data_IF_746519627908
#
_entry.id   IF_746519627908
#
_cell.length_a   1.000
_cell.length_b   1.000
_cell.length_c   1.000
_cell.angle_alpha   90.00
_cell.angle_beta   90.00
_cell.angle_gamma   90.00
#
_symmetry.space_group_name_H-M   'P 1'
#
loop_
_entity.id
_entity.type
_entity.pdbx_description
1 polymer ?
#
# COMPACT_ATOMS: atom_id res chain seq x y z
N UNK A 1 9.94 78.84 -4.34
CA UNK A 1 9.51 78.23 -5.53
C UNK A 1 10.14 76.51 -5.46
N UNK A 2 9.85 76.21 -4.58
CA UNK A 2 10.18 74.75 -4.01
C UNK A 2 9.65 73.70 -5.27
N UNK A 3 10.53 73.23 -5.81
CA UNK A 3 10.29 71.89 -6.61
C UNK A 3 9.86 70.52 -5.75
N UNK A 4 9.00 70.28 -5.87
CA UNK A 4 8.82 68.46 -4.58
C UNK A 4 9.00 67.33 -6.16
N UNK A 5 10.27 66.56 -6.31
CA UNK A 5 9.74 65.94 -7.36
C UNK A 5 9.23 64.71 -6.16
N UNK A 6 8.16 64.08 -6.70
CA UNK A 6 7.15 62.72 -6.49
C UNK A 6 7.76 61.62 -6.81
N UNK A 7 9.01 61.00 -6.26
CA UNK A 7 9.75 59.40 -6.66
C UNK A 7 8.28 58.55 -6.48
N UNK A 8 7.94 57.84 -7.86
CA UNK A 8 7.57 56.73 -7.95
C UNK A 8 8.05 55.49 -7.31
N UNK A 9 7.93 54.50 -6.27
CA UNK A 9 8.58 53.57 -6.34
C UNK A 9 7.79 52.63 -6.21
N UNK A 10 8.04 51.85 -7.69
CA UNK A 10 7.64 50.57 -7.93
C UNK A 10 7.99 49.04 -7.20
N UNK A 11 6.97 49.15 -6.72
CA UNK A 11 7.50 47.71 -5.61
C UNK A 11 7.11 46.54 -6.79
N UNK A 12 7.75 45.68 -6.76
CA UNK A 12 7.94 44.61 -7.63
C UNK A 12 7.88 43.46 -6.60
N UNK A 13 6.69 42.63 -6.33
CA UNK A 13 6.63 41.72 -5.95
C UNK A 13 6.68 40.48 -6.43
N UNK A 14 8.09 40.26 -6.25
CA UNK A 14 8.30 38.78 -6.86
C UNK A 14 7.72 37.41 -6.14
N UNK A 15 6.72 37.03 -6.27
CA UNK A 15 6.30 35.57 -6.08
C UNK A 15 7.19 34.78 -6.54
N UNK A 16 7.78 34.26 -5.14
CA UNK A 16 8.83 33.40 -5.01
C UNK A 16 7.67 32.08 -4.77
N UNK A 17 7.80 31.42 -5.94
CA UNK A 17 7.21 29.95 -6.13
C UNK A 17 7.87 29.01 -5.49
N UNK A 18 7.80 28.67 -4.69
CA UNK A 18 8.73 27.68 -3.14
C UNK A 18 7.64 26.13 -4.26
N UNK A 19 8.77 25.98 -5.44
CA UNK A 19 8.85 24.39 -5.73
C UNK A 19 9.41 23.42 -4.25
N UNK A 20 8.71 22.65 -3.98
CA UNK A 20 8.82 21.47 -2.98
C UNK A 20 10.08 21.08 -4.17
N UNK A 21 11.47 20.92 -3.30
CA UNK A 21 12.42 20.52 -3.88
C UNK A 21 12.57 19.22 -3.34
N UNK A 22 12.73 18.32 -4.13
CA UNK A 22 13.09 16.61 -3.58
C UNK A 22 14.36 16.93 -3.11
N UNK A 23 14.63 16.61 -2.00
CA UNK A 23 15.81 16.43 -1.48
C UNK A 23 17.02 15.87 -2.07
N UNK A 24 18.05 17.08 -2.11
CA UNK A 24 19.59 16.84 -2.95
C UNK A 24 19.93 15.58 -2.73
N UNK A 25 20.10 14.43 -3.62
CA UNK A 25 20.32 12.84 -3.48
C UNK A 25 19.38 12.11 -3.85
N UNK A 26 18.39 12.29 -4.17
CA UNK A 26 17.04 11.35 -4.14
C UNK A 26 17.45 11.53 -5.88
N UNK A 27 17.17 10.29 -6.31
CA UNK A 27 16.92 10.73 -8.21
C UNK A 27 15.89 11.21 -8.29
N UNK A 28 15.32 11.43 -9.41
CA UNK A 28 13.83 11.76 -10.13
C UNK A 28 13.06 10.27 -10.37
N UNK A 29 11.99 10.48 -10.15
CA UNK A 29 11.27 8.83 -10.90
C UNK A 29 10.65 8.99 -12.03
N UNK A 30 11.04 7.32 -12.63
CA UNK A 30 11.21 7.47 -14.10
C UNK A 30 9.61 6.98 -14.55
N UNK A 31 9.53 8.07 -15.55
CA UNK A 31 8.39 7.76 -16.11
C UNK A 31 7.56 6.56 -16.89
N UNK A 32 8.71 5.67 -17.24
CA UNK A 32 8.16 4.29 -17.78
C UNK A 32 8.00 3.33 -16.77
N UNK A 33 8.37 3.64 -15.28
CA UNK A 33 8.03 3.02 -14.17
C UNK A 33 6.42 3.80 -14.06
N UNK A 34 6.20 5.04 -14.13
CA UNK A 34 5.00 5.90 -13.38
C UNK A 34 3.89 5.24 -14.46
N UNK A 35 4.46 4.82 -15.88
CA UNK A 35 3.31 4.03 -16.85
C UNK A 35 2.92 2.78 -16.20
N UNK A 36 3.73 2.26 -15.82
CA UNK A 36 3.36 0.56 -15.37
C UNK A 36 2.43 0.92 -14.30
N UNK A 37 2.83 1.47 -13.30
CA UNK A 37 2.25 1.85 -11.98
C UNK A 37 0.52 2.72 -12.21
N UNK A 38 0.66 3.47 -12.82
CA UNK A 38 -0.54 3.88 -13.77
C UNK A 38 -1.55 3.19 -13.99
N UNK A 39 -0.90 2.19 -15.05
CA UNK A 39 -1.85 1.14 -15.59
C UNK A 39 -2.27 -0.19 -14.11
N UNK A 40 -1.77 0.11 -13.13
CA UNK A 40 -2.28 -0.99 -12.41
C UNK A 40 -3.15 -0.52 -11.47
N UNK A 41 -3.35 1.04 -11.32
CA UNK A 41 -3.48 1.64 -10.38
C UNK A 41 -5.16 1.83 -11.65
N UNK A 42 -5.27 2.44 -12.36
CA UNK A 42 -6.07 2.20 -14.27
C UNK A 42 -7.26 1.35 -13.50
N UNK A 43 -6.14 -0.06 -13.62
CA UNK A 43 -7.17 -1.49 -14.08
C UNK A 43 -7.98 -1.44 -12.15
N UNK A 44 -7.03 -1.18 -11.57
CA UNK A 44 -7.57 -1.55 -9.98
C UNK A 44 -8.67 -1.14 -9.65
N UNK A 45 -8.98 0.44 -10.09
CA UNK A 45 -10.19 1.45 -10.01
C UNK A 45 -11.43 1.18 -10.16
N UNK A 46 -11.28 0.16 -11.58
CA UNK A 46 -12.00 -0.80 -12.17
C UNK A 46 -12.75 -1.71 -11.44
N UNK A 47 -12.24 -2.40 -10.69
CA UNK A 47 -12.71 -3.34 -10.06
C UNK A 47 -14.05 -2.80 -8.58
N UNK A 48 -15.04 -3.22 -9.13
CA UNK A 48 -16.09 -3.55 -7.75
C UNK A 48 -15.55 -4.21 -6.78
N UNK A 49 -15.22 -5.49 -7.11
CA UNK A 49 -14.89 -6.09 -5.81
C UNK A 49 -13.78 -6.97 -6.37
N UNK A 50 -12.79 -6.88 -5.34
CA UNK A 50 -11.65 -8.67 -5.32
C UNK A 50 -11.61 -9.61 -4.28
N UNK A 51 -11.61 -10.63 -4.82
CA UNK A 51 -11.20 -11.95 -4.19
C UNK A 51 -10.01 -12.55 -4.51
N UNK A 52 -8.72 -12.75 -3.64
CA UNK A 52 -7.71 -13.23 -4.05
C UNK A 52 -6.83 -14.05 -3.25
N UNK A 53 -6.43 -14.78 -3.51
CA UNK A 53 -5.53 -16.02 -2.38
C UNK A 53 -4.34 -15.25 -2.17
N UNK A 54 -3.37 -15.34 -1.26
CA UNK A 54 -2.19 -15.12 -1.62
C UNK A 54 -1.11 -15.89 -0.64
N UNK A 55 -0.07 -15.89 -1.42
CA UNK A 55 1.43 -16.63 -0.34
C UNK A 55 2.05 -15.79 0.42
N UNK A 56 2.65 -15.66 1.58
CA UNK A 56 3.35 -14.80 2.15
C UNK A 56 4.47 -15.11 3.03
N UNK A 57 5.79 -15.40 1.92
CA UNK A 57 7.02 -15.74 2.60
C UNK A 57 7.64 -14.72 2.89
N UNK A 58 8.47 -15.18 4.32
CA UNK A 58 9.41 -15.05 5.35
C UNK A 58 10.42 -15.57 5.21
N UNK A 59 11.57 -14.33 4.75
CA UNK A 59 13.30 -14.42 4.61
C UNK A 59 13.69 -13.68 5.55
N UNK A 60 15.50 -14.20 6.14
CA UNK A 60 16.43 -13.27 6.79
C UNK A 60 16.66 -12.67 6.09
N UNK A 61 17.77 -11.82 6.05
CA UNK A 61 18.78 -10.91 5.68
C UNK A 61 19.32 -11.98 4.53
N UNK A 62 19.88 -13.20 4.72
CA UNK A 62 20.65 -14.07 3.74
C UNK A 62 20.07 -14.90 3.11
N UNK A 63 18.36 -14.78 3.31
CA UNK A 63 17.53 -15.22 2.05
C UNK A 63 17.17 -16.98 2.72
N UNK A 64 17.44 -16.85 4.06
CA UNK A 64 16.77 -18.48 4.35
C UNK A 64 15.76 -18.14 5.22
N UNK A 65 14.62 -19.47 4.81
CA UNK A 65 13.41 -18.91 5.23
C UNK A 65 13.29 -18.90 6.45
N UNK A 66 12.15 -18.08 6.80
CA UNK A 66 11.72 -18.22 8.39
C UNK A 66 10.18 -18.41 8.19
N UNK A 67 9.55 -18.77 7.11
CA UNK A 67 8.05 -19.72 7.16
C UNK A 67 7.36 -18.99 6.20
N UNK A 68 6.29 -19.49 6.01
CA UNK A 68 5.06 -19.14 4.76
C UNK A 68 3.73 -19.20 5.25
N UNK A 69 3.10 -18.08 5.24
CA UNK A 69 1.77 -17.81 5.78
C UNK A 69 0.88 -17.96 4.25
N UNK A 70 -0.47 -18.55 4.08
CA UNK A 70 -1.49 -18.71 3.51
C UNK A 70 -2.72 -17.43 3.74
N UNK A 71 -3.47 -16.86 2.92
CA UNK A 71 -4.36 -15.77 3.16
C UNK A 71 -5.20 -16.08 1.81
N UNK A 72 -6.03 -15.36 2.23
CA UNK A 72 -7.57 -14.45 1.48
C UNK A 72 -7.60 -12.99 1.72
N UNK A 73 -7.44 -12.27 0.75
CA UNK A 73 -8.11 -11.05 0.70
C UNK A 73 -9.80 -10.74 0.03
N UNK A 74 -10.34 -10.12 0.54
CA UNK A 74 -11.24 -9.59 0.05
C UNK A 74 -11.61 -8.00 0.19
N UNK A 75 -12.04 -7.60 -1.11
CA UNK A 75 -12.31 -5.71 -1.37
C UNK A 75 -13.34 -5.71 -1.83
N UNK A 76 -13.69 -4.41 -1.28
CA UNK A 76 -15.51 -4.02 -1.83
C UNK A 76 -15.26 -2.57 -1.12
N UNK A 77 -15.14 -1.25 -2.77
CA UNK A 77 -15.11 -0.17 -2.36
C UNK A 77 -13.79 0.00 -1.05
N UNK A 78 -14.05 0.72 0.06
CA UNK A 78 -12.90 0.88 1.10
C UNK A 78 -12.93 -0.10 2.28
N UNK A 79 -13.61 -0.87 1.80
CA UNK A 79 -14.42 -2.58 2.77
C UNK A 79 -13.38 -3.31 2.57
N UNK A 80 -12.28 -4.22 3.46
CA UNK A 80 -11.34 -5.34 3.22
C UNK A 80 -12.10 -6.07 4.19
N UNK A 81 -11.61 -7.09 3.85
CA UNK A 81 -11.06 -8.98 4.78
C UNK A 81 -10.02 -9.23 4.56
N UNK A 82 -8.94 -9.61 5.67
CA UNK A 82 -7.72 -10.43 5.43
C UNK A 82 -8.20 -11.04 6.38
N UNK A 83 -7.80 -12.75 6.05
CA UNK A 83 -7.64 -14.02 6.81
C UNK A 83 -6.29 -14.31 6.11
N UNK A 84 -5.69 -14.55 7.24
CA UNK A 84 -4.34 -15.53 7.36
C UNK A 84 -4.16 -16.21 8.39
N UNK A 85 -2.93 -17.09 8.58
CA UNK A 85 -3.17 -18.04 9.39
C UNK A 85 -2.88 -17.33 10.93
N UNK A 86 -3.76 -18.02 11.46
CA UNK A 86 -3.27 -17.16 13.21
C UNK A 86 -4.33 -15.64 13.26
N UNK A 87 -4.79 -15.07 12.23
CA UNK A 87 -5.57 -13.69 12.62
C UNK A 87 -6.38 -13.48 11.80
N UNK A 88 -7.49 -13.12 11.99
CA UNK A 88 -8.12 -11.94 10.59
C UNK A 88 -8.52 -10.45 10.80
N UNK A 89 -8.51 -9.49 9.90
CA UNK A 89 -8.70 -8.53 9.68
C UNK A 89 -9.96 -7.79 8.69
N UNK A 90 -11.12 -7.39 9.67
CA UNK A 90 -12.10 -6.89 8.52
C UNK A 90 -12.12 -5.55 8.94
N UNK A 91 -12.86 -5.03 7.95
CA UNK A 91 -12.68 -3.16 8.12
C UNK A 91 -14.11 -3.08 6.99
N UNK A 92 -15.16 -2.62 7.55
CA UNK A 92 -16.26 -1.92 7.00
C UNK A 92 -16.14 -0.51 6.51
N UNK A 93 -15.08 0.02 6.17
CA UNK A 93 -14.70 1.56 5.94
C UNK A 93 -14.55 2.40 6.77
N UNK A 94 -15.12 2.26 8.49
CA UNK A 94 -15.13 2.80 9.48
C UNK A 94 -14.38 2.08 10.29
N UNK A 95 -14.55 0.86 10.78
CA UNK A 95 -13.64 0.37 11.70
C UNK A 95 -12.99 -0.58 11.33
N UNK A 96 -12.06 -1.14 12.32
CA UNK A 96 -11.19 -1.92 11.86
C UNK A 96 -11.42 -3.08 13.02
N UNK A 97 -11.98 -4.00 12.81
CA UNK A 97 -11.09 -5.50 13.93
C UNK A 97 -9.99 -6.04 13.46
N UNK A 98 -9.08 -6.75 14.20
CA UNK A 98 -8.01 -7.31 14.42
C UNK A 98 -8.73 -8.43 15.25
N UNK A 99 -9.14 -9.58 14.67
CA UNK A 99 -8.75 -10.69 14.97
C UNK A 99 -7.62 -11.66 15.56
N UNK A 100 -6.78 -12.08 16.93
CA UNK A 100 -6.10 -12.95 16.79
C UNK A 100 -6.90 -14.41 17.47
N UNK A 101 -6.85 -15.42 16.98
CA UNK A 101 -6.91 -16.78 16.71
C UNK A 101 -6.78 -17.36 17.81
N UNK A 102 -4.93 -17.03 17.87
CA UNK A 102 -4.62 -17.97 19.26
C UNK A 102 -5.26 -17.35 20.52
N UNK A 103 -4.87 -15.72 21.03
CA UNK A 103 -5.40 -15.15 22.00
C UNK A 103 -7.16 -15.36 22.43
N UNK A 104 -7.87 -15.49 20.99
CA UNK A 104 -9.54 -15.31 20.88
C UNK A 104 -9.58 -14.00 21.50
N UNK A 105 -8.77 -13.08 20.98
CA UNK A 105 -9.26 -11.86 21.16
C UNK A 105 -9.55 -11.08 20.39
N UNK A 106 -10.73 -9.86 20.23
CA UNK A 106 -10.74 -8.75 18.93
C UNK A 106 -10.32 -7.48 19.15
N UNK A 107 -9.32 -7.07 19.01
CA UNK A 107 -9.21 -5.30 19.08
C UNK A 107 -9.66 -4.52 18.01
N UNK A 108 -10.77 -3.33 17.88
CA UNK A 108 -12.01 -2.56 17.45
C UNK A 108 -11.07 -1.56 17.00
N UNK A 109 -10.94 -0.75 16.47
CA UNK A 109 -10.41 0.28 16.25
C UNK A 109 -11.21 1.36 15.22
N UNK A 110 -10.86 2.77 15.51
CA UNK A 110 -11.30 3.28 14.04
C UNK A 110 -10.47 3.34 12.91
N UNK A 111 -10.83 3.55 11.50
CA UNK A 111 -10.00 3.93 10.76
C UNK A 111 -9.39 5.71 11.15
N UNK A 112 -8.05 6.09 11.19
CA UNK A 112 -7.56 7.23 10.76
C UNK A 112 -7.36 7.76 9.60
N UNK A 113 -7.83 8.66 9.12
CA UNK A 113 -7.74 8.68 7.84
C UNK A 113 -5.94 8.89 7.36
N UNK A 114 -5.23 9.94 8.48
CA UNK A 114 -4.21 10.56 8.60
C UNK A 114 -2.97 9.86 9.28
N UNK A 115 -3.45 8.45 9.68
CA UNK A 115 -2.69 7.49 9.54
C UNK A 115 -1.96 6.94 8.25
N UNK A 116 -0.34 6.75 8.18
CA UNK A 116 -0.18 6.62 6.98
C UNK A 116 0.12 4.91 7.24
N UNK A 117 -1.00 4.40 7.71
CA UNK A 117 -1.47 2.76 7.27
C UNK A 117 -1.44 2.43 5.78
N UNK A 118 -0.52 1.57 5.70
CA UNK A 118 -0.88 0.84 4.13
C UNK A 118 -2.26 0.05 4.17
N UNK A 119 -3.38 0.34 4.03
CA UNK A 119 -4.62 -0.69 3.60
C UNK A 119 -4.47 -1.30 2.38
N UNK A 120 -5.07 -2.49 2.40
CA UNK A 120 -4.88 -3.06 0.95
C UNK A 120 -5.12 -2.51 -0.55
N UNK A 121 -6.37 -1.77 -0.21
CA UNK A 121 -6.75 -0.86 -1.07
C UNK A 121 -5.81 0.29 -1.72
N UNK A 122 -4.85 0.90 -0.90
CA UNK A 122 -3.89 1.57 -1.05
C UNK A 122 -2.52 0.97 -1.60
N UNK A 123 -2.87 -0.49 -1.58
CA UNK A 123 -1.35 -1.00 -2.38
C UNK A 123 -1.51 -1.25 -3.58
N UNK A 124 -2.80 -0.31 -4.71
CA UNK A 124 -3.32 -0.96 -5.72
C UNK A 124 -3.64 0.59 -6.24
N UNK A 125 -3.66 1.79 -6.00
CA UNK A 125 -4.12 3.04 -6.11
C UNK A 125 -2.60 3.51 -5.70
N UNK A 126 -2.40 5.26 -6.06
CA UNK A 126 -1.68 5.74 -5.93
C UNK A 126 -0.85 6.50 -5.02
N UNK A 127 -0.81 5.50 -4.39
CA UNK A 127 0.52 5.75 -2.96
C UNK A 127 2.01 5.94 -3.41
N UNK A 128 2.04 5.26 -4.66
CA UNK A 128 3.45 5.29 -4.95
C UNK A 128 3.96 7.03 -5.35
N UNK A 129 2.82 7.93 -5.91
CA UNK A 129 3.29 8.76 -6.42
C UNK A 129 3.98 10.22 -5.26
N UNK A 130 3.29 10.40 -4.06
CA UNK A 130 3.54 10.93 -3.14
C UNK A 130 4.83 9.95 -2.21
N UNK A 131 4.65 8.91 -1.96
CA UNK A 131 5.40 8.42 -0.57
C UNK A 131 6.70 7.56 -1.53
N UNK A 132 6.69 7.31 -2.45
CA UNK A 132 8.08 7.07 -3.06
C UNK A 132 8.65 7.41 -4.44
N UNK A 133 10.08 7.13 -4.57
CA UNK A 133 10.27 7.00 -5.71
C UNK A 133 10.55 5.96 -6.86
N UNK A 134 10.29 5.79 -7.93
CA UNK A 134 10.31 4.58 -8.36
C UNK A 134 11.27 4.63 -9.81
N UNK A 135 11.47 3.67 -10.37
CA UNK A 135 12.28 3.10 -11.10
C UNK A 135 11.99 1.82 -11.64
N UNK A 136 11.74 1.82 -13.25
CA UNK A 136 11.74 0.47 -14.06
C UNK A 136 12.89 -0.59 -13.92
N UNK A 137 13.61 -1.74 -13.53
CA UNK A 137 14.29 -2.21 -13.36
C UNK A 137 14.33 -2.95 -15.05
N UNK A 138 13.35 -3.10 -15.45
CA UNK A 138 13.35 -4.20 -16.71
C UNK A 138 12.10 -5.03 -16.77
N UNK A 139 11.97 -5.99 -17.81
CA UNK A 139 11.17 -7.61 -17.49
C UNK A 139 12.43 -8.66 -17.34
N UNK A 140 11.80 -9.30 -15.76
CA UNK A 140 12.12 -10.55 -15.56
C UNK A 140 11.15 -11.77 -15.17
N UNK A 141 11.69 -13.01 -15.52
CA UNK A 141 10.97 -14.23 -15.62
C UNK A 141 10.48 -14.52 -14.38
N UNK A 142 9.70 -14.87 -13.75
CA UNK A 142 8.88 -14.94 -12.99
C UNK A 142 7.96 -16.51 -13.21
N UNK A 143 8.00 -17.70 -12.45
CA UNK A 143 7.12 -18.78 -12.91
C UNK A 143 6.75 -18.88 -14.15
N UNK A 144 7.87 -18.91 -14.93
CA UNK A 144 7.31 -18.73 -16.70
C UNK A 144 7.10 -17.82 -17.66
N UNK A 145 6.27 -16.79 -16.52
CA UNK A 145 6.05 -15.81 -16.85
C UNK A 145 7.13 -14.45 -17.14
N UNK A 146 6.74 -13.86 -18.06
CA UNK A 146 6.88 -12.21 -18.30
C UNK A 146 6.81 -10.45 -17.28
N UNK A 147 7.24 -10.55 -16.55
CA UNK A 147 6.97 -9.59 -16.05
C UNK A 147 7.20 -8.31 -15.48
N UNK A 148 7.01 -7.37 -15.65
CA UNK A 148 7.81 -5.89 -15.32
C UNK A 148 8.38 -5.79 -13.99
N UNK A 149 9.80 -5.92 -13.71
CA UNK A 149 9.85 -5.26 -12.29
C UNK A 149 9.85 -3.87 -11.90
N UNK A 150 9.04 -3.10 -10.50
CA UNK A 150 9.23 -1.84 -10.60
C UNK A 150 9.86 -2.02 -9.38
N UNK A 151 10.74 -1.41 -9.16
CA UNK A 151 11.63 -0.73 -7.57
C UNK A 151 10.95 0.39 -7.15
N UNK A 152 10.36 0.47 -5.79
CA UNK A 152 9.92 1.78 -5.14
C UNK A 152 10.95 1.62 -3.84
N UNK A 153 11.33 2.93 -3.66
CA UNK A 153 12.32 3.47 -2.80
C UNK A 153 11.46 4.41 -1.98
N UNK A 154 11.61 4.42 -0.64
CA UNK A 154 10.07 5.44 0.53
C UNK A 154 10.78 6.35 0.36
N UNK A 155 10.38 7.60 0.16
CA UNK A 155 10.66 9.04 0.13
C UNK A 155 11.40 9.28 1.43
N UNK A 156 10.23 8.86 2.86
CA UNK A 156 10.14 8.89 4.19
C UNK A 156 11.13 7.97 4.73
N UNK A 157 12.45 8.45 4.89
CA UNK A 157 13.30 7.46 5.51
C UNK A 157 12.98 6.72 7.16
N UNK A 158 11.55 7.21 7.44
CA UNK A 158 11.51 6.99 8.73
C UNK A 158 10.66 5.38 8.74
N UNK A 159 9.84 4.90 7.61
CA UNK A 159 9.83 3.96 7.16
C UNK A 159 10.71 2.69 7.67
N UNK A 160 10.30 1.18 8.59
CA UNK A 160 10.82 0.28 8.36
C UNK A 160 11.24 -0.37 7.91
N UNK A 161 11.21 -0.55 6.21
CA UNK A 161 11.64 -0.73 5.10
C UNK A 161 12.15 0.40 4.29
N UNK A 162 12.86 -0.46 3.45
CA UNK A 162 13.71 0.78 2.06
C UNK A 162 14.02 0.67 1.14
N UNK A 163 13.09 -0.25 0.72
CA UNK A 163 12.65 -1.05 -0.69
C UNK A 163 11.61 -1.80 -0.62
N UNK A 164 10.82 -1.57 -1.90
CA UNK A 164 9.71 -2.45 -2.43
C UNK A 164 10.04 -2.52 -3.61
N UNK A 165 10.20 -3.96 -4.31
CA UNK A 165 9.34 -4.74 -5.49
C UNK A 165 8.52 -5.12 -5.99
N UNK A 166 8.26 -4.59 -6.79
CA UNK A 166 6.36 -4.48 -7.79
C UNK A 166 6.90 -5.40 -8.78
N UNK A 167 6.13 -6.52 -9.35
CA UNK A 167 5.91 -7.38 -10.27
C UNK A 167 4.82 -7.21 -11.15
N UNK A 168 4.80 -6.39 -12.29
CA UNK A 168 3.51 -6.62 -12.81
C UNK A 168 3.42 -7.16 -13.75
N UNK A 169 2.38 -7.94 -14.29
CA UNK A 169 1.64 -8.21 -15.71
C UNK A 169 0.32 -8.08 -15.84
N UNK A 170 0.57 -7.63 -17.42
CA UNK A 170 -0.40 -7.15 -17.85
C UNK A 170 -1.58 -5.82 -17.29
N UNK A 171 -0.76 -5.29 -16.18
CA UNK A 171 -1.25 -4.05 -15.35
C UNK A 171 -2.15 -4.73 -13.84
N UNK A 172 -1.83 -5.95 -13.64
CA UNK A 172 -1.64 -6.70 -12.06
C UNK A 172 -0.24 -7.39 -11.48
N UNK A 173 -0.51 -6.72 -10.38
CA UNK A 173 0.21 -6.27 -9.36
C UNK A 173 0.62 -8.06 -9.10
N UNK A 174 0.95 -8.96 -9.11
CA UNK A 174 1.35 -10.42 -9.35
C UNK A 174 2.23 -10.52 -7.81
N UNK A 175 3.07 -10.03 -7.88
CA UNK A 175 4.19 -10.42 -6.34
C UNK A 175 4.24 -9.04 -5.74
N UNK A 176 4.80 -8.91 -4.59
CA UNK A 176 5.29 -7.87 -3.97
C UNK A 176 6.16 -8.72 -3.27
N UNK A 177 7.86 -7.72 -3.00
CA UNK A 177 8.75 -8.26 -1.97
C UNK A 177 8.87 -6.14 -1.56
N UNK A 178 8.90 -6.51 0.17
CA UNK A 178 9.19 -5.55 0.90
C UNK A 178 10.39 -5.99 1.43
N UNK A 179 11.76 -5.21 1.79
CA UNK A 179 12.46 -5.00 2.10
C UNK A 179 12.75 -4.37 3.60
N UNK A 180 12.85 -5.19 4.46
CA UNK A 180 13.06 -4.45 6.00
C UNK A 180 14.24 -4.21 5.95
N UNK A 181 14.49 -3.02 6.96
CA UNK A 181 15.85 -2.17 7.42
C UNK A 181 16.40 -3.00 8.37
N UNK A 182 15.39 -4.49 8.95
CA UNK A 182 16.05 -5.25 9.97
C UNK A 182 16.98 -6.58 9.02
N UNK A 183 16.73 -6.12 7.64
CA UNK A 183 17.33 -7.17 7.44
C UNK A 183 16.01 -8.40 6.24
N UNK A 184 15.00 -8.41 6.77
CA UNK A 184 13.54 -9.20 6.83
C UNK A 184 13.30 -9.12 5.31
N UNK A 185 12.87 -9.87 4.85
CA UNK A 185 12.31 -10.15 3.09
C UNK A 185 10.66 -10.11 3.18
N UNK A 186 9.63 -9.54 3.02
CA UNK A 186 8.58 -9.91 2.80
C UNK A 186 7.85 -10.38 1.06
N UNK A 187 8.05 -11.77 1.16
CA UNK A 187 7.16 -11.28 -0.49
C UNK A 187 5.57 -11.98 -0.20
N UNK A 188 4.65 -11.30 -0.90
CA UNK A 188 3.72 -11.67 -0.97
C UNK A 188 3.41 -11.77 -2.44
N UNK A 189 2.87 -13.23 -2.49
CA UNK A 189 2.65 -13.72 -4.22
C UNK A 189 1.01 -13.79 -4.27
N UNK A 190 0.35 -13.09 -5.32
CA UNK A 190 -1.27 -13.26 -5.39
C UNK A 190 -1.38 -14.19 -6.45
N UNK A 191 -2.49 -15.35 -6.15
CA UNK A 191 -2.73 -15.98 -6.85
C UNK A 191 -4.51 -16.35 -6.68
N UNK A 192 -5.01 -17.46 -7.84
CA UNK A 192 -6.48 -16.94 -8.15
C UNK A 192 -7.72 -15.84 -7.51
N UNK A 193 -6.96 -14.62 -8.43
CA UNK A 193 -7.76 -13.28 -8.19
C UNK A 193 -8.80 -13.50 -9.09
N UNK A 194 -10.21 -13.11 -8.41
CA UNK A 194 -11.58 -12.84 -8.88
C UNK A 194 -11.94 -11.76 -8.74
N UNK A 195 -12.55 -11.10 -9.60
CA UNK A 195 -12.85 -9.44 -9.79
C UNK A 195 -14.09 -9.31 -9.83
N UNK A 196 -15.01 -8.21 -9.54
CA UNK A 196 -16.57 -8.00 -9.62
C UNK A 196 -17.33 -9.12 -9.37
N UNK A 197 -17.23 -9.87 -8.54
CA UNK A 197 -17.82 -10.94 -7.94
C UNK A 197 -19.02 -10.15 -6.89
N UNK A 198 -20.05 -10.81 -6.88
CA UNK A 198 -20.46 -10.50 -5.53
C UNK A 198 -19.87 -10.57 -4.58
N UNK A 199 -20.22 -9.57 -3.35
CA UNK A 199 -19.56 -10.00 -1.91
C UNK A 199 -20.94 -8.75 -1.06
N UNK A 200 -21.36 -9.72 0.09
CA UNK A 200 -22.02 -9.55 0.90
C UNK A 200 -21.32 -8.62 2.13
N UNK A 201 -22.15 -7.33 2.26
CA UNK A 201 -21.51 -6.39 3.43
C UNK A 201 -21.27 -7.04 4.92
N UNK A 202 -21.59 -8.16 5.07
CA UNK A 202 -21.24 -9.12 5.81
C UNK A 202 -20.27 -9.49 6.57
N UNK A 203 -19.33 -9.67 5.26
CA UNK A 203 -18.28 -10.53 5.00
C UNK A 203 -17.12 -9.18 5.72
N UNK A 204 -17.14 -7.86 5.62
CA UNK A 204 -16.43 -6.88 6.45
C UNK A 204 -16.81 -6.55 7.88
N UNK A 205 -17.41 -7.33 8.30
CA UNK A 205 -18.00 -7.18 9.61
C UNK A 205 -17.27 -8.33 10.93
N UNK A 206 -16.72 -8.01 11.59
CA UNK A 206 -16.77 -8.90 12.55
C UNK A 206 -17.92 -9.43 13.71
N UNK A 207 -18.73 -10.06 13.67
CA UNK A 207 -19.50 -10.83 14.43
C UNK A 207 -18.58 -11.47 15.32
N UNK A 208 -18.84 -11.08 16.58
CA UNK A 208 -18.30 -11.59 17.80
C UNK A 208 -19.27 -13.05 18.24
N UNK A 209 -20.48 -13.22 17.93
CA UNK A 209 -21.43 -14.86 18.27
C UNK A 209 -20.61 -15.37 17.42
N UNK A 210 -19.93 -15.83 16.14
CA UNK A 210 -19.73 -17.03 15.22
C UNK A 210 -18.22 -17.32 16.06
N UNK A 211 -17.86 -16.49 17.09
CA UNK A 211 -16.16 -16.87 18.38
C UNK A 211 -16.96 -16.68 19.60
N UNK A 212 -17.03 -18.04 20.30
CA UNK A 212 -17.30 -18.58 21.54
C UNK A 212 -16.23 -18.33 21.90
N UNK A 213 -16.14 -17.32 23.33
CA UNK A 213 -15.64 -16.78 23.89
C UNK A 213 -14.32 -15.95 23.87
N UNK A 214 -14.68 -15.10 22.76
CA UNK A 214 -13.72 -14.10 22.32
C UNK A 214 -13.97 -13.08 23.32
N UNK A 215 -12.61 -12.43 23.42
CA UNK A 215 -12.49 -10.88 24.38
C UNK A 215 -12.70 -9.69 23.23
N UNK A 216 -13.20 -8.84 23.95
CA UNK A 216 -13.51 -7.66 22.58
C UNK A 216 -12.78 -6.55 23.47
N UNK A 217 -11.87 -6.06 22.91
CA UNK A 217 -10.76 -4.96 23.32
C UNK A 217 -11.50 -4.05 22.54
N UNK A 218 -12.40 -2.88 22.95
CA UNK A 218 -12.29 -1.76 22.17
C UNK A 218 -11.99 -0.21 22.13
N UNK A 219 -11.01 0.13 21.61
CA UNK A 219 -9.93 1.12 21.35
C UNK A 219 -10.54 2.32 20.15
N UNK A 220 -12.07 2.53 20.10
CA UNK A 220 -12.35 3.45 19.54
C UNK A 220 -13.01 5.02 20.16
#
# INVERSE_FOLDING_TARGET
MKKIYSSLVLIFTIFLTVHAQVPKGMGSSDPEAKKVLDGVSAKFKNYKSVQAKFLLRIENASGKSLGTKTGTVYMKGTKYRISVTGQEIYCDGTNIWTYDKVSKEVTINKIDPSANSITPQKLFTNFYDKDFLYKLNGSVKMNGKAMQEVELTPIDKTKAFHKVLVYVDKSVINTTKVFEKTGNRYTYSVSNMATNGSIADATFIFDAKQYPGVEVVDLR
#
